data_IF_623191047269
#
_entry.id   IF_623191047269
#
_cell.length_a   1.000
_cell.length_b   1.000
_cell.length_c   1.000
_cell.angle_alpha   90.00
_cell.angle_beta   90.00
_cell.angle_gamma   90.00
#
_symmetry.space_group_name_H-M   'P 1'
#
loop_
_entity.id
_entity.type
_entity.pdbx_description
1 polymer ?
#
# COMPACT_ATOMS: atom_id res chain seq x y z
N UNK A 1 -3.25 -12.35 -23.25
CA UNK A 1 -3.69 -10.52 -23.04
C UNK A 1 -2.15 -10.63 -21.76
N UNK A 2 -1.62 -10.03 -21.91
CA UNK A 2 0.56 -10.39 -21.59
C UNK A 2 0.38 -9.17 -20.03
N UNK A 3 0.08 -9.78 -18.60
CA UNK A 3 -0.04 -8.76 -17.91
C UNK A 3 1.85 -9.10 -17.39
N UNK A 4 2.34 -7.72 -17.92
CA UNK A 4 3.65 -7.70 -17.07
C UNK A 4 3.57 -7.06 -15.92
N UNK A 5 3.78 -7.48 -14.64
CA UNK A 5 3.55 -7.21 -13.39
C UNK A 5 5.36 -7.54 -12.99
N UNK A 6 6.24 -6.34 -13.27
CA UNK A 6 7.37 -6.92 -12.52
C UNK A 6 7.15 -6.54 -10.80
N UNK A 7 7.29 -7.82 -10.05
CA UNK A 7 7.14 -7.75 -8.79
C UNK A 7 8.40 -7.30 -8.10
N UNK A 8 8.57 -6.32 -8.01
CA UNK A 8 9.71 -5.92 -7.08
C UNK A 8 8.98 -5.52 -5.47
N UNK A 9 8.43 -5.64 -4.38
CA UNK A 9 8.23 -5.49 -3.18
C UNK A 9 7.41 -3.84 -2.98
N UNK A 10 6.44 -4.73 -2.63
CA UNK A 10 5.38 -3.73 -1.59
C UNK A 10 4.77 -2.19 -2.22
N UNK A 11 4.69 -1.87 -3.47
CA UNK A 11 4.47 -0.91 -4.18
C UNK A 11 3.16 -0.31 -3.62
N UNK A 12 2.64 0.33 -2.46
CA UNK A 12 1.41 0.79 -2.31
C UNK A 12 1.58 2.23 -2.27
N UNK A 13 1.65 2.64 -3.80
CA UNK A 13 1.23 3.92 -4.23
C UNK A 13 -0.23 3.85 -3.94
N UNK A 14 -1.17 5.22 -2.94
CA UNK A 14 -2.30 5.26 -2.91
C UNK A 14 -2.83 6.00 -4.24
N UNK A 15 -3.78 4.79 -4.85
CA UNK A 15 -4.03 4.62 -5.92
C UNK A 15 -5.99 4.72 -6.03
N UNK A 16 -6.81 5.64 -6.06
CA UNK A 16 -8.45 5.34 -6.14
C UNK A 16 -9.11 4.88 -7.67
N UNK A 17 -9.75 3.92 -7.78
CA UNK A 17 -9.87 3.85 -8.95
C UNK A 17 -11.69 4.48 -9.41
N UNK A 18 -11.59 5.23 -10.65
CA UNK A 18 -12.84 5.67 -10.83
C UNK A 18 -13.38 4.57 -11.85
N UNK A 19 -14.52 4.20 -11.47
CA UNK A 19 -15.29 3.68 -12.51
C UNK A 19 -16.61 4.74 -12.96
N UNK A 20 -16.55 4.59 -14.56
CA UNK A 20 -17.66 4.93 -15.14
C UNK A 20 -18.20 3.77 -16.04
N UNK A 21 -19.35 3.58 -16.30
CA UNK A 21 -19.75 2.62 -17.22
C UNK A 21 -18.45 1.14 -17.63
N UNK A 22 -17.57 0.42 -16.81
CA UNK A 22 -17.01 -0.07 -16.44
C UNK A 22 -15.68 -0.15 -17.34
N UNK A 23 -14.95 1.18 -17.84
CA UNK A 23 -14.15 1.71 -18.54
C UNK A 23 -13.40 2.67 -17.46
N UNK A 24 -11.89 1.69 -17.46
CA UNK A 24 -10.79 2.45 -16.51
C UNK A 24 -10.79 3.65 -17.97
N UNK A 25 -10.85 5.15 -17.30
CA UNK A 25 -11.05 5.59 -18.40
C UNK A 25 -9.52 6.51 -18.65
N UNK A 26 -8.93 6.94 -16.95
CA UNK A 26 -7.91 7.88 -17.07
C UNK A 26 -7.00 6.93 -15.78
N UNK A 27 -5.51 6.66 -15.86
CA UNK A 27 -4.35 6.45 -14.96
C UNK A 27 -3.63 7.76 -14.90
N UNK A 28 -3.60 8.55 -13.38
CA UNK A 28 -2.95 9.55 -13.54
C UNK A 28 -1.81 9.64 -12.20
N UNK A 29 -0.98 10.09 -11.94
CA UNK A 29 0.09 9.84 -10.97
C UNK A 29 0.48 11.49 -10.13
N UNK A 30 0.64 11.20 -9.44
CA UNK A 30 0.88 12.60 -8.25
C UNK A 30 0.18 12.97 -8.02
N UNK A 31 -1.22 12.38 -7.67
CA UNK A 31 -2.36 13.09 -7.23
C UNK A 31 -2.41 12.76 -5.69
N UNK A 32 -2.76 14.51 -4.89
CA UNK A 32 -3.10 13.94 -3.97
C UNK A 32 -5.03 14.53 -3.39
N UNK A 33 -5.00 13.55 -3.04
CA UNK A 33 -7.03 13.48 -3.02
C UNK A 33 -7.17 14.14 -1.37
N UNK A 34 -7.82 15.23 -1.56
CA UNK A 34 -8.62 16.06 -0.23
C UNK A 34 -9.76 15.55 0.40
N UNK A 35 -10.67 15.46 -0.91
CA UNK A 35 -12.14 15.10 -0.69
C UNK A 35 -12.89 14.12 -1.18
N UNK A 36 -13.98 13.74 -0.84
CA UNK A 36 -14.84 12.44 -1.40
C UNK A 36 -16.05 13.20 -1.00
N UNK A 37 -16.81 13.88 -1.55
CA UNK A 37 -18.38 13.86 -1.49
C UNK A 37 -19.11 13.22 -2.48
N UNK A 38 -20.05 12.72 -1.59
CA UNK A 38 -21.24 11.66 -2.17
C UNK A 38 -22.73 11.92 -1.57
N UNK A 39 -23.70 12.25 -2.86
CA UNK A 39 -25.20 12.10 -2.79
C UNK A 39 -25.51 11.23 -3.56
N UNK A 40 -26.14 11.53 -4.38
CA UNK A 40 -26.46 11.09 -5.75
C UNK A 40 -25.45 10.64 -6.68
N UNK A 41 -24.56 11.60 -6.53
CA UNK A 41 -23.08 11.52 -7.36
C UNK A 41 -22.24 11.44 -6.86
N UNK A 42 -21.08 10.58 -6.83
CA UNK A 42 -19.60 10.89 -5.62
C UNK A 42 -18.64 12.26 -6.71
N UNK A 43 -18.77 13.05 -6.25
CA UNK A 43 -17.40 14.24 -6.68
C UNK A 43 -16.25 14.07 -5.82
N UNK A 44 -15.11 13.60 -6.49
CA UNK A 44 -13.53 13.62 -6.32
C UNK A 44 -12.84 14.75 -6.41
N UNK A 45 -12.37 15.44 -5.57
CA UNK A 45 -11.97 16.63 -5.73
C UNK A 45 -10.34 16.28 -5.12
N UNK A 46 -8.79 16.70 -6.25
CA UNK A 46 -7.67 16.33 -6.23
C UNK A 46 -7.10 17.44 -6.66
N UNK A 47 -5.84 17.36 -5.81
CA UNK A 47 -4.52 18.24 -6.79
C UNK A 47 -3.59 17.51 -7.01
N UNK A 48 -2.93 18.12 -8.30
CA UNK A 48 -2.04 17.32 -9.42
C UNK A 48 -0.70 18.31 -8.64
N UNK A 49 0.61 17.71 -7.93
CA UNK A 49 1.52 18.66 -7.39
C UNK A 49 1.21 19.45 -7.14
N UNK A 50 1.94 20.88 -7.30
CA UNK A 50 2.18 21.82 -6.29
C UNK A 50 0.97 23.01 -7.00
N UNK A 51 0.46 22.28 -7.54
CA UNK A 51 -0.60 23.18 -8.16
C UNK A 51 -1.72 24.02 -7.50
N UNK A 52 -2.09 24.78 -7.11
CA UNK A 52 -2.69 25.71 -5.96
C UNK A 52 -4.29 25.49 -6.37
N UNK A 53 -5.03 24.82 -7.31
CA UNK A 53 -6.53 24.74 -7.80
C UNK A 53 -6.92 22.86 -7.80
N UNK A 54 -7.53 22.96 -7.22
CA UNK A 54 -8.32 21.66 -6.92
C UNK A 54 -9.26 20.99 -8.28
N UNK A 55 -8.84 20.25 -8.55
CA UNK A 55 -9.63 19.41 -9.87
C UNK A 55 -10.68 18.38 -9.85
N UNK A 56 -11.78 18.55 -9.72
CA UNK A 56 -12.90 17.73 -9.61
C UNK A 56 -13.16 16.30 -10.53
N UNK A 57 -13.44 15.26 -10.06
CA UNK A 57 -14.10 14.61 -10.94
C UNK A 57 -15.03 13.55 -10.27
N UNK A 58 -15.85 13.51 -11.65
CA UNK A 58 -17.34 12.58 -11.15
C UNK A 58 -17.91 11.72 -11.40
N UNK A 59 -18.38 10.48 -10.50
CA UNK A 59 -18.51 9.14 -11.28
C UNK A 59 -19.41 8.81 -10.18
N UNK A 60 -20.46 7.63 -10.63
CA UNK A 60 -21.59 7.18 -9.42
C UNK A 60 -20.94 6.44 -8.39
N UNK A 61 -19.82 6.04 -8.66
CA UNK A 61 -19.56 5.12 -7.60
C UNK A 61 -17.74 5.15 -7.08
N UNK A 62 -17.01 5.05 -5.92
CA UNK A 62 -15.44 5.07 -5.69
C UNK A 62 -15.35 4.20 -5.52
N UNK A 63 -14.15 3.53 -5.93
CA UNK A 63 -13.43 2.79 -5.21
C UNK A 63 -12.02 3.12 -4.44
N UNK A 64 -11.58 3.19 -2.98
CA UNK A 64 -10.80 4.00 -2.41
C UNK A 64 -10.05 2.60 -2.14
N UNK A 65 -8.60 2.85 -2.34
CA UNK A 65 -7.49 1.30 -2.07
C UNK A 65 -6.27 1.87 -1.52
N UNK A 66 -6.13 3.37 -0.49
CA UNK A 66 -5.17 3.79 0.24
C UNK A 66 -5.17 2.59 1.80
N UNK A 67 -4.00 3.31 1.85
CA UNK A 67 -4.18 2.06 3.98
C UNK A 67 -5.51 2.77 4.16
N UNK A 68 -5.59 2.07 5.38
CA UNK A 68 -6.42 2.90 6.28
C UNK A 68 -5.62 3.96 7.04
N UNK A 69 -5.08 4.26 7.43
CA UNK A 69 -4.23 5.80 7.91
C UNK A 69 -4.16 6.14 6.91
N UNK A 70 -3.65 6.11 5.31
CA UNK A 70 -3.58 7.14 4.82
C UNK A 70 -5.58 7.65 4.18
N UNK A 71 -6.39 6.77 4.22
CA UNK A 71 -7.59 7.28 3.95
C UNK A 71 -8.09 8.47 4.90
N UNK A 72 -7.69 8.45 6.09
CA UNK A 72 -7.73 9.30 7.88
C UNK A 72 -7.20 11.00 6.94
N UNK A 73 -6.69 10.88 5.60
CA UNK A 73 -6.02 11.94 5.09
C UNK A 73 -7.42 12.58 3.86
N UNK A 74 -8.64 11.95 4.08
CA UNK A 74 -9.50 12.07 2.81
C UNK A 74 -10.78 12.65 3.94
N UNK A 75 -10.86 14.22 3.55
CA UNK A 75 -12.34 14.35 4.12
C UNK A 75 -13.67 13.74 3.29
N UNK A 76 -14.19 13.32 3.82
CA UNK A 76 -15.82 12.57 3.68
C UNK A 76 -16.55 13.69 3.78
N UNK A 77 -17.61 13.65 3.35
CA UNK A 77 -18.73 14.24 2.78
C UNK A 77 -19.76 14.18 2.33
N UNK A 78 -20.85 13.21 3.37
CA UNK A 78 -21.23 12.88 5.02
C UNK A 78 -19.79 12.45 4.92
N UNK A 79 -19.67 12.86 6.69
CA UNK A 79 -18.71 12.29 7.00
C UNK A 79 -18.92 10.87 7.05
N UNK A 80 -17.74 9.56 7.66
CA UNK A 80 -18.04 8.14 7.43
C UNK A 80 -18.54 7.90 8.32
N UNK A 81 -19.69 7.17 9.24
CA UNK A 81 -19.88 6.53 10.41
C UNK A 81 -18.73 6.12 11.25
N UNK A 82 -19.27 6.51 12.92
CA UNK A 82 -18.25 6.53 13.89
C UNK A 82 -17.39 5.58 13.72
N UNK A 83 -18.06 4.56 13.24
CA UNK A 83 -17.39 2.82 13.75
C UNK A 83 -16.50 2.74 12.74
N UNK A 84 -17.15 3.20 11.35
CA UNK A 84 -15.87 3.03 9.93
C UNK A 84 -14.56 4.00 10.54
N UNK A 85 -14.59 5.34 10.68
CA UNK A 85 -13.90 6.38 11.15
C UNK A 85 -12.75 5.91 12.57
N UNK A 86 -13.21 5.13 13.52
CA UNK A 86 -12.52 4.23 14.57
C UNK A 86 -11.90 3.13 14.13
N UNK A 87 -12.51 2.08 13.24
CA UNK A 87 -11.73 1.15 12.88
C UNK A 87 -10.21 1.63 11.60
N UNK A 88 -10.83 2.83 10.97
CA UNK A 88 -9.97 3.02 10.14
C UNK A 88 -8.34 4.03 11.10
N UNK A 89 -9.15 4.57 12.48
CA UNK A 89 -7.98 5.59 13.24
C UNK A 89 -7.47 3.84 13.86
N UNK A 90 -7.68 2.92 14.29
CA UNK A 90 -7.84 2.16 15.61
C UNK A 90 -6.86 0.92 15.09
N UNK A 91 -7.26 0.23 13.89
CA UNK A 91 -6.72 -0.68 13.40
C UNK A 91 -5.03 -0.63 13.14
N UNK A 92 -4.47 -2.14 13.46
CA UNK A 92 -3.24 -1.79 13.50
C UNK A 92 -2.36 -1.95 12.58
N UNK A 93 -1.38 -1.51 12.42
CA UNK A 93 -0.66 -1.35 11.34
C UNK A 93 0.99 -1.57 11.38
N UNK A 94 1.39 -2.86 10.79
CA UNK A 94 2.91 -3.20 11.25
C UNK A 94 3.60 -1.95 10.74
N UNK A 95 4.76 -2.44 11.71
CA UNK A 95 6.10 -0.99 10.96
C UNK A 95 7.17 -2.54 9.81
N UNK A 96 7.80 -1.86 9.12
CA UNK A 96 9.03 -2.54 8.56
C UNK A 96 9.79 -2.02 8.00
N UNK A 97 11.20 -2.38 7.84
CA UNK A 97 12.46 -1.73 7.38
C UNK A 97 13.24 -2.62 6.40
N UNK A 98 13.52 -2.42 5.33
CA UNK A 98 14.46 -2.71 4.84
C UNK A 98 16.00 -2.36 4.07
N UNK A 99 16.72 -2.97 4.67
CA UNK A 99 18.06 -2.32 4.04
C UNK A 99 18.47 -3.27 2.63
N UNK A 100 18.95 -2.20 2.18
CA UNK A 100 19.42 -3.29 0.43
C UNK A 100 20.85 -2.31 0.60
N UNK A 101 21.89 -3.21 0.53
CA UNK A 101 23.18 -2.93 0.30
C UNK A 101 23.40 -3.49 -1.08
N UNK A 102 24.08 -2.82 -1.91
CA UNK A 102 24.77 -3.01 -3.38
C UNK A 102 26.40 -3.38 -2.87
N UNK A 103 26.78 -4.38 -4.02
CA UNK A 103 28.38 -5.05 -3.62
C UNK A 103 28.58 -5.11 -5.16
N UNK A 104 30.17 -5.45 -5.34
CA UNK A 104 30.85 -5.38 -7.00
C UNK A 104 31.28 -7.00 -6.65
N UNK A 105 30.43 -7.54 -7.44
CA UNK A 105 30.15 -9.28 -7.55
C UNK A 105 29.70 -9.89 -6.34
N UNK A 106 28.76 -10.62 -6.04
CA UNK A 106 28.12 -11.50 -4.88
C UNK A 106 27.93 -13.19 -4.93
N UNK A 107 28.84 -13.46 -4.31
CA UNK A 107 28.64 -14.85 -3.95
C UNK A 107 28.99 -15.26 -2.25
N UNK A 108 27.76 -15.50 -1.44
CA UNK A 108 28.12 -15.99 -0.19
C UNK A 108 26.51 -16.42 0.27
N UNK A 109 27.07 -17.58 1.45
CA UNK A 109 26.52 -19.12 1.69
C UNK A 109 26.57 -19.13 3.15
N UNK A 110 26.57 -18.21 4.10
CA UNK A 110 26.39 -17.68 5.77
C UNK A 110 25.12 -17.60 6.17
N UNK A 111 24.45 -17.96 7.51
CA UNK A 111 23.46 -18.08 8.48
C UNK A 111 23.69 -16.56 9.02
N UNK A 112 22.68 -15.90 8.58
CA UNK A 112 22.28 -14.41 9.34
C UNK A 112 20.56 -14.40 9.50
N UNK A 113 20.32 -14.13 10.88
CA UNK A 113 18.59 -14.57 11.19
C UNK A 113 17.57 -14.29 10.07
N UNK A 114 18.01 -13.08 8.97
CA UNK A 114 17.40 -13.04 7.75
C UNK A 114 17.95 -12.16 6.91
N UNK A 115 19.00 -12.86 5.90
CA UNK A 115 19.89 -12.11 5.20
C UNK A 115 19.21 -13.09 3.37
N UNK A 116 18.52 -12.03 2.33
CA UNK A 116 17.90 -12.47 1.63
C UNK A 116 18.95 -12.61 0.33
N UNK A 117 19.28 -13.25 -0.07
CA UNK A 117 20.19 -13.20 -1.70
C UNK A 117 19.06 -13.49 -2.34
N UNK A 118 19.01 -12.59 -3.65
CA UNK A 118 18.06 -12.81 -4.78
C UNK A 118 18.38 -13.72 -5.12
N UNK A 119 17.47 -14.53 -5.64
CA UNK A 119 16.72 -15.08 -6.18
C UNK A 119 17.30 -15.09 -7.64
N UNK A 120 17.37 -13.90 -8.28
CA UNK A 120 17.51 -13.64 -9.57
C UNK A 120 18.86 -12.84 -10.09
N UNK A 121 18.90 -13.16 -10.77
CA UNK A 121 20.64 -12.23 -11.42
C UNK A 121 20.07 -10.85 -12.26
N UNK A 122 20.95 -10.08 -12.23
CA UNK A 122 20.36 -8.62 -13.07
C UNK A 122 21.44 -8.43 -14.87
N UNK A 123 20.25 -9.09 -15.77
CA UNK A 123 20.95 -9.51 -16.51
C UNK A 123 21.56 -8.44 -17.75
N UNK A 124 20.86 -7.13 -17.03
CA UNK A 124 21.58 -5.86 -17.64
C UNK A 124 22.80 -5.54 -17.10
N UNK A 125 23.76 -6.17 -16.20
CA UNK A 125 24.55 -5.53 -15.31
C UNK A 125 25.00 -6.45 -14.53
N UNK A 126 26.33 -7.59 -14.48
CA UNK A 126 26.40 -8.58 -14.09
C UNK A 126 27.70 -8.68 -12.94
N UNK A 127 27.96 -7.13 -12.91
CA UNK A 127 29.19 -6.62 -11.85
C UNK A 127 28.29 -5.87 -10.54
N UNK A 128 26.90 -5.85 -10.29
CA UNK A 128 26.77 -5.30 -9.50
C UNK A 128 25.41 -6.48 -8.83
N UNK A 129 25.78 -6.51 -7.59
CA UNK A 129 25.23 -7.31 -6.76
C UNK A 129 24.30 -6.94 -5.75
N UNK A 130 23.12 -7.41 -5.42
CA UNK A 130 22.66 -6.63 -3.99
C UNK A 130 22.12 -7.69 -3.30
N UNK A 131 21.74 -7.08 -1.92
CA UNK A 131 22.04 -8.15 -0.76
C UNK A 131 21.03 -7.43 0.19
N UNK A 132 19.64 -8.00 0.15
CA UNK A 132 18.80 -7.37 1.41
C UNK A 132 19.35 -8.21 2.68
N UNK A 133 20.42 -7.30 3.32
CA UNK A 133 21.01 -7.67 4.36
C UNK A 133 20.62 -7.19 5.63
N UNK A 134 19.21 -6.70 6.03
CA UNK A 134 18.64 -6.76 7.04
C UNK A 134 16.59 -6.31 6.44
N UNK A 135 16.29 -6.96 7.04
CA UNK A 135 14.55 -7.02 6.82
C UNK A 135 13.95 -7.08 8.27
N UNK A 136 13.23 -6.32 8.94
CA UNK A 136 12.85 -6.13 10.15
C UNK A 136 11.06 -5.95 10.04
N UNK A 137 10.41 -6.15 10.79
CA UNK A 137 9.30 -6.03 11.16
C UNK A 137 8.68 -5.35 12.79
N UNK A 138 8.01 -4.58 12.90
CA UNK A 138 7.27 -4.49 14.33
C UNK A 138 8.46 -3.45 15.11
N UNK A 139 8.25 -4.26 16.08
CA UNK A 139 9.26 -3.05 17.18
C UNK A 139 11.10 -2.72 16.79
N UNK A 140 11.31 -4.15 16.32
CA UNK A 140 12.57 -4.14 15.68
C UNK A 140 12.89 -2.96 14.04
N UNK A 141 11.85 -2.80 13.64
CA UNK A 141 11.72 -1.97 12.41
C UNK A 141 11.70 -0.44 12.79
N UNK A 142 11.04 -0.60 14.59
CA UNK A 142 10.82 1.15 14.60
C UNK A 142 12.22 1.85 15.06
N UNK A 143 13.12 0.77 15.61
CA UNK A 143 14.70 0.83 16.17
C UNK A 143 15.90 1.69 14.96
N UNK A 144 15.01 1.47 13.68
CA UNK A 144 15.85 1.93 12.35
C UNK A 144 15.20 3.32 11.83
N UNK A 145 14.10 4.01 12.76
CA UNK A 145 13.20 5.05 12.18
C UNK A 145 14.61 6.46 12.38
N UNK A 146 14.84 6.01 13.71
CA UNK A 146 15.73 7.46 14.19
C UNK A 146 17.41 7.53 13.73
N UNK A 147 18.23 6.50 12.86
CA UNK A 147 19.37 6.36 12.32
C UNK A 147 19.30 6.66 10.91
N UNK A 148 20.10 7.46 10.42
CA UNK A 148 19.88 7.74 9.09
C UNK A 148 20.97 6.46 8.23
N UNK A 149 20.38 6.57 6.90
CA UNK A 149 20.76 5.68 6.25
C UNK A 149 22.28 4.98 6.13
N UNK A 150 23.29 5.80 6.29
CA UNK A 150 25.09 5.25 6.54
C UNK A 150 25.18 4.98 7.42
N UNK A 151 24.45 5.37 8.97
CA UNK A 151 24.36 4.50 10.34
C UNK A 151 23.93 3.11 10.08
N UNK A 152 23.02 2.81 9.31
CA UNK A 152 22.22 1.63 9.21
C UNK A 152 23.46 1.08 8.10
N UNK A 153 23.75 1.28 7.51
CA UNK A 153 24.81 0.54 6.25
C UNK A 153 25.54 0.03 7.58
N UNK A 154 26.60 0.71 8.29
CA UNK A 154 27.04 0.66 8.75
C UNK A 154 27.36 -0.41 9.56
N UNK A 155 26.01 -0.26 10.76
CA UNK A 155 25.13 -1.76 11.21
C UNK A 155 25.60 -2.77 10.53
N UNK A 156 24.56 -3.13 9.38
CA UNK A 156 24.89 -4.11 8.55
C UNK A 156 25.79 -4.20 8.32
N UNK A 157 27.09 -3.94 8.09
CA UNK A 157 28.17 -4.34 7.70
C UNK A 157 28.73 -4.51 8.53
N UNK A 158 28.74 -4.60 9.99
CA UNK A 158 29.41 -4.86 10.96
C UNK A 158 28.98 -5.65 11.13
N UNK A 159 27.39 -6.30 10.91
CA UNK A 159 26.91 -7.66 11.51
C UNK A 159 27.36 -8.48 9.87
N UNK A 160 27.41 -8.14 8.60
CA UNK A 160 27.58 -8.79 7.91
C UNK A 160 29.66 -9.22 7.77
N UNK A 161 30.14 -8.48 8.49
CA UNK A 161 31.63 -8.31 8.76
C UNK A 161 31.67 -9.93 9.63
N UNK A 162 30.68 -10.19 10.64
CA UNK A 162 31.16 -11.25 11.68
C UNK A 162 31.11 -12.91 11.23
N UNK A 163 30.01 -12.27 9.52
CA UNK A 163 29.66 -13.57 9.23
C UNK A 163 30.37 -13.97 7.54
N UNK A 164 31.16 -12.77 7.33
CA UNK A 164 31.71 -13.07 6.22
C UNK A 164 33.26 -12.61 6.04
N UNK A 165 33.13 -12.08 6.72
CA UNK A 165 34.75 -11.28 7.48
C UNK A 165 34.62 -9.95 6.54
N UNK A 166 35.98 -9.26 7.16
CA UNK A 166 36.42 -7.94 7.01
C UNK A 166 36.10 -7.39 5.06
N UNK A 167 36.40 -8.47 4.43
CA UNK A 167 36.52 -8.31 2.91
C UNK A 167 35.42 -7.66 2.16
N UNK A 168 34.14 -7.90 2.86
CA UNK A 168 32.84 -7.79 2.73
C UNK A 168 32.65 -6.05 2.77
N UNK A 169 33.15 -5.29 3.59
CA UNK A 169 33.27 -3.79 3.69
C UNK A 169 33.52 -3.30 2.11
N UNK A 170 35.06 -3.53 2.07
CA UNK A 170 35.32 -3.36 0.41
C UNK A 170 34.38 -3.70 -1.09
N UNK A 171 34.01 -4.68 -0.83
CA UNK A 171 32.78 -5.00 -1.89
C UNK A 171 31.70 -4.02 -2.08
N UNK A 172 31.46 -3.40 -0.72
CA UNK A 172 30.00 -2.96 -0.47
C UNK A 172 30.19 -1.35 -1.38
N UNK A 173 29.29 -1.18 -2.46
CA UNK A 173 28.89 0.31 -3.06
C UNK A 173 28.37 1.00 -2.55
N UNK A 174 26.91 0.91 -1.78
CA UNK A 174 26.42 1.94 -1.46
C UNK A 174 25.35 0.99 -0.58
N UNK A 175 24.26 1.80 -0.49
CA UNK A 175 23.44 1.29 0.77
C UNK A 175 21.60 2.21 -0.14
N UNK A 176 20.47 1.52 0.28
CA UNK A 176 19.34 1.72 0.16
C UNK A 176 18.37 1.40 1.42
N UNK A 177 17.95 2.62 1.78
CA UNK A 177 17.12 2.34 3.28
C UNK A 177 15.72 3.00 2.54
N UNK A 178 14.85 1.53 3.02
CA UNK A 178 13.12 1.78 3.02
C UNK A 178 12.21 1.56 3.89
N UNK A 179 12.18 2.62 4.81
CA UNK A 179 11.45 2.57 5.96
C UNK A 179 10.36 2.61 5.74
N UNK A 180 9.27 1.86 5.22
CA UNK A 180 7.82 1.66 5.83
C UNK A 180 6.69 2.81 6.63
N UNK A 181 6.97 2.93 7.42
CA UNK A 181 6.21 3.95 8.80
C UNK A 181 6.40 4.92 8.27
N UNK A 182 7.76 5.48 7.48
CA UNK A 182 7.80 6.91 7.29
C UNK A 182 7.48 7.16 5.91
N UNK A 183 6.48 6.49 5.20
CA UNK A 183 6.03 6.52 3.86
C UNK A 183 5.16 7.06 4.17
N UNK A 184 4.74 8.55 3.30
CA UNK A 184 3.55 9.09 3.22
C UNK A 184 2.70 8.97 2.75
N UNK A 185 2.73 7.88 1.79
CA UNK A 185 1.45 7.31 1.61
C UNK A 185 1.27 5.98 2.09
N UNK A 186 1.87 5.00 2.33
CA UNK A 186 1.57 4.24 3.26
C UNK A 186 1.20 4.37 4.46
N UNK A 187 2.30 4.90 5.68
CA UNK A 187 2.05 5.39 6.98
C UNK A 187 1.84 4.31 7.88
N UNK A 188 2.66 2.88 7.16
CA UNK A 188 2.62 1.72 7.82
C UNK A 188 3.20 0.82 6.80
N UNK A 189 3.38 -0.56 7.25
CA UNK A 189 4.27 -1.75 5.99
C UNK A 189 2.56 -2.15 5.45
N UNK A 190 1.81 -2.91 6.21
CA UNK A 190 0.71 -3.84 6.38
C UNK A 190 -0.55 -3.79 7.30
N UNK A 191 -1.25 -4.25 7.47
CA UNK A 191 -2.36 -4.24 8.88
C UNK A 191 -1.83 -5.67 9.15
N UNK A 192 -1.77 -5.60 10.57
CA UNK A 192 -1.55 -6.74 11.55
C UNK A 192 -2.32 -7.00 12.48
N UNK A 193 -3.82 -7.39 12.42
CA UNK A 193 -4.61 -7.16 14.03
C UNK A 193 -3.71 -7.18 14.78
N UNK A 194 -4.29 -6.67 15.96
CA UNK A 194 -3.82 -7.20 17.06
C UNK A 194 -5.03 -8.05 17.60
N UNK A 195 -4.75 -8.93 19.16
CA UNK A 195 -6.12 -9.40 19.46
C UNK A 195 -7.44 -8.39 19.63
N UNK A 196 -8.51 -9.63 19.22
CA UNK A 196 -10.00 -8.72 18.84
C UNK A 196 -10.29 -7.75 18.17
N UNK A 197 -9.23 -6.86 17.25
CA UNK A 197 -8.91 -6.27 16.39
C UNK A 197 -10.07 -6.73 14.66
N UNK A 198 -9.99 -8.13 15.01
CA UNK A 198 -10.86 -9.00 14.13
C UNK A 198 -11.84 -9.59 14.48
N UNK A 199 -13.04 -9.11 15.77
CA UNK A 199 -14.26 -8.83 15.62
C UNK A 199 -14.88 -8.04 15.44
N UNK A 200 -13.49 -6.40 16.03
CA UNK A 200 -14.30 -5.30 16.29
C UNK A 200 -14.42 -4.65 14.79
N UNK A 201 -13.04 -4.60 14.06
CA UNK A 201 -12.99 -3.58 12.74
C UNK A 201 -13.19 -3.68 11.86
N UNK A 202 -13.12 -5.65 11.88
CA UNK A 202 -13.20 -5.96 9.56
C UNK A 202 -13.85 -6.20 9.45
N UNK A 203 -15.63 -5.75 9.73
CA UNK A 203 -16.56 -5.93 9.49
C UNK A 203 -16.72 -4.75 8.78
N UNK A 204 -16.52 -3.84 9.94
CA UNK A 204 -16.43 -2.40 9.56
C UNK A 204 -15.18 -1.53 8.15
N UNK A 205 -14.17 -1.99 8.51
CA UNK A 205 -13.38 -1.68 7.32
C UNK A 205 -13.88 -1.96 5.78
N UNK A 206 -14.21 -3.62 5.86
CA UNK A 206 -14.87 -3.91 4.97
C UNK A 206 -15.95 -3.63 4.02
N UNK A 207 -16.93 -2.74 4.89
CA UNK A 207 -17.93 -2.12 5.00
C UNK A 207 -18.19 -1.40 3.47
N UNK A 208 -18.71 -0.97 2.60
CA UNK A 208 -19.03 0.23 1.90
C UNK A 208 -19.92 0.87 2.64
N UNK A 209 -20.13 2.64 2.51
CA UNK A 209 -20.29 3.61 3.67
C UNK A 209 -21.16 4.31 1.48
N UNK A 210 -22.11 4.40 1.48
CA UNK A 210 -23.26 5.01 0.31
C UNK A 210 -22.62 4.83 -0.89
N UNK A 211 -21.98 4.73 -1.55
CA UNK A 211 -21.35 4.96 -2.89
C UNK A 211 -19.57 4.90 -2.92
N UNK A 212 -19.18 4.38 -1.34
CA UNK A 212 -17.66 4.72 -1.12
C UNK A 212 -17.59 3.28 -1.12
N UNK A 213 -16.63 2.64 -1.60
CA UNK A 213 -16.47 1.60 -1.16
C UNK A 213 -15.20 1.35 -1.40
N UNK A 214 -14.29 0.59 -0.37
CA UNK A 214 -13.30 0.03 0.12
C UNK A 214 -12.51 -1.21 0.04
N UNK A 215 -10.91 -1.15 -0.97
CA UNK A 215 -10.61 -2.40 -1.27
C UNK A 215 -8.79 -2.13 -0.93
N UNK A 216 -8.11 -2.80 -1.11
CA UNK A 216 -6.78 -3.25 -0.41
C UNK A 216 -6.75 -4.32 0.80
N UNK A 217 -5.09 -4.70 1.14
CA UNK A 217 -4.92 -5.84 2.07
C UNK A 217 -5.47 -5.74 3.14
N UNK A 218 -5.76 -4.78 3.86
CA UNK A 218 -6.26 -4.39 4.99
C UNK A 218 -8.10 -4.60 4.95
N UNK A 219 -8.64 -4.88 4.01
CA UNK A 219 -10.17 -5.08 3.42
C UNK A 219 -10.29 -6.54 3.65
N UNK A 220 -9.76 -7.42 3.60
CA UNK A 220 -9.77 -8.96 3.47
C UNK A 220 -8.81 -9.45 4.54
N UNK A 221 -8.62 -10.83 4.15
CA UNK A 221 -7.85 -12.08 5.33
C UNK A 221 -7.51 -12.62 4.02
N UNK A 222 -5.89 -13.40 4.27
CA UNK A 222 -4.90 -13.10 5.21
C UNK A 222 -4.59 -11.65 4.97
N UNK A 223 -3.54 -10.98 6.27
CA UNK A 223 -3.51 -9.88 5.65
C UNK A 223 -1.88 -10.19 5.71
N UNK A 224 -1.05 -8.91 4.66
CA UNK A 224 0.15 -8.34 4.39
C UNK A 224 0.61 -8.98 2.95
N UNK A 225 -0.63 -9.25 2.01
CA UNK A 225 -0.36 -10.43 0.82
C UNK A 225 -1.08 -9.54 -0.26
N UNK A 226 -0.14 -9.35 -1.66
CA UNK A 226 -1.00 -9.01 -2.82
C UNK A 226 -2.00 -9.69 -2.86
N UNK A 227 -2.15 -11.12 -2.82
CA UNK A 227 -3.26 -12.09 -2.98
C UNK A 227 -4.41 -11.50 -2.57
N UNK A 228 -4.59 -10.90 -1.15
CA UNK A 228 -5.66 -10.51 0.04
C UNK A 228 -6.15 -8.84 -0.98
N UNK A 229 -5.23 -8.13 -1.47
CA UNK A 229 -5.28 -6.61 -2.15
C UNK A 229 -6.76 -7.54 -3.56
N UNK A 230 -5.96 -8.17 -3.91
CA UNK A 230 -6.44 -8.66 -5.30
C UNK A 230 -8.20 -9.27 -5.34
N UNK A 231 -7.94 -10.26 -4.12
CA UNK A 231 -9.17 -10.70 -3.43
C UNK A 231 -10.67 -9.35 -2.59
N UNK A 232 -10.01 -8.23 -2.20
CA UNK A 232 -11.25 -7.56 -1.76
C UNK A 232 -11.25 -6.58 -2.72
N UNK A 233 -10.63 -6.17 -4.04
CA UNK A 233 -10.72 -5.40 -5.11
C UNK A 233 -11.66 -6.04 -5.92
N UNK A 234 -11.63 -7.35 -6.28
CA UNK A 234 -12.39 -8.08 -7.00
C UNK A 234 -14.29 -8.27 -5.73
N UNK A 235 -14.19 -8.67 -5.17
CA UNK A 235 -15.40 -8.05 -3.79
C UNK A 235 -15.85 -6.71 -3.80
N UNK A 236 -15.00 -5.82 -4.37
CA UNK A 236 -15.39 -4.48 -4.17
C UNK A 236 -16.00 -3.94 -5.86
N UNK A 237 -15.31 -4.29 -6.72
CA UNK A 237 -15.92 -4.71 -7.81
C UNK A 237 -17.58 -5.09 -8.28
N UNK A 238 -17.61 -6.47 -7.65
CA UNK A 238 -18.54 -6.75 -7.31
C UNK A 238 -19.80 -6.17 -6.79
N UNK A 239 -19.66 -6.16 -5.59
CA UNK A 239 -20.39 -5.02 -4.65
C UNK A 239 -20.65 -3.65 -5.67
N UNK A 240 -19.91 -2.86 -6.73
CA UNK A 240 -20.23 -2.01 -7.39
C UNK A 240 -21.06 -2.10 -8.14
N UNK A 241 -21.34 -3.28 -8.90
CA UNK A 241 -21.58 -4.15 -10.14
C UNK A 241 -23.42 -4.17 -9.54
N UNK A 242 -22.89 -4.97 -8.29
CA UNK A 242 -24.32 -5.09 -7.77
C UNK A 242 -25.31 -4.04 -7.67
N UNK A 243 -25.00 -2.56 -6.89
CA UNK A 243 -25.55 -2.02 -6.73
C UNK A 243 -25.57 -0.74 -8.14
N UNK A 244 -24.74 -0.86 -8.99
CA UNK A 244 -25.16 0.15 -10.24
C UNK A 244 -26.58 -1.33 -10.98
N UNK A 245 -26.11 -2.07 -10.90
CA UNK A 245 -27.74 -2.95 -11.38
C UNK A 245 -28.94 -2.33 -10.81
N UNK A 246 -28.97 -2.45 -9.69
CA UNK A 246 -30.18 -1.93 -8.69
C UNK A 246 -30.47 -0.31 -9.04
N UNK A 247 -29.48 0.59 -9.07
CA UNK A 247 -30.08 1.75 -9.23
C UNK A 247 -30.74 1.84 -11.01
N UNK A 248 -30.46 1.05 -11.79
CA UNK A 248 -30.69 0.99 -13.18
C UNK A 248 -32.13 0.26 -13.07
N UNK A 249 -32.77 -0.92 -12.41
CA UNK A 249 -34.11 -1.69 -12.51
C UNK A 249 -34.78 -0.15 -11.70
N UNK A 250 -34.20 0.23 -10.38
CA UNK A 250 -35.20 1.61 -9.78
C UNK A 250 -35.43 2.47 -10.89
N UNK A 251 -34.57 2.76 -11.57
CA UNK A 251 -34.87 3.98 -12.59
C UNK A 251 -36.09 3.80 -13.63
N UNK A 252 -35.85 2.55 -14.10
CA UNK A 252 -36.89 2.17 -15.15
C UNK A 252 -38.14 1.35 -14.63
N UNK A 253 -38.61 1.22 -13.47
CA UNK A 253 -39.58 1.36 -12.36
C UNK A 253 -40.46 2.70 -12.41
N UNK A 254 -39.55 3.57 -12.30
CA UNK A 254 -40.46 5.17 -11.99
C UNK A 254 -40.49 5.71 -13.36
N UNK A 255 -39.70 5.47 -14.38
CA UNK A 255 -39.98 5.82 -15.51
C UNK A 255 -41.41 4.86 -16.01
N UNK A 256 -41.94 3.95 -16.04
CA UNK A 256 -42.69 3.49 -16.22
C UNK A 256 -44.16 3.71 -15.21
N UNK A 257 -44.30 4.42 -14.74
CA UNK A 257 -45.56 5.01 -13.08
C UNK A 257 -45.41 6.91 -14.01
#
# INVERSE_FOLDING_TARGET
MVWYIQSFLCTCTCYILLFNSMKLKTFETSIYFKRISHSDEVTVSYQRGQQSNFTDLKADFVLVTTTAKAALFIDFDPPLSIKKMDALRSVHYDSSTKVLLTFKNSITDGPSRFIYYPSHSFPKNRTIGVLLASYTWSDNSLLFLGPNDEDLKELALRDLEKIHGKKVRDLCTGVIVKKWSLDPYSLGAFALFTPYQHLEYAAELFKSEGKVHFAGEHTAFPHAWIETSMKSAIRAASNINNAANKESVRSAKRDEL
#
